data_IF_449875978193
#
_entry.id   IF_449875978193
#
_cell.length_a   1.000
_cell.length_b   1.000
_cell.length_c   1.000
_cell.angle_alpha   90.00
_cell.angle_beta   90.00
_cell.angle_gamma   90.00
#
_symmetry.space_group_name_H-M   'P 1'
#
loop_
_entity.id
_entity.type
_entity.pdbx_description
1 polymer ?
#
# COMPACT_ATOMS: atom_id res chain seq x y z
N UNK A 1 -26.72 -9.29 2.64
CA UNK A 1 -26.63 -8.54 0.90
C UNK A 1 -25.38 -8.47 0.67
N UNK A 2 -25.27 -8.75 -0.67
CA UNK A 2 -23.94 -8.18 -1.40
C UNK A 2 -24.17 -6.97 -1.63
N UNK A 3 -23.28 -6.06 -1.71
CA UNK A 3 -23.18 -5.26 -2.04
C UNK A 3 -22.99 -4.56 -3.57
N UNK A 4 -23.37 -4.38 -4.37
CA UNK A 4 -23.48 -3.92 -5.93
C UNK A 4 -22.65 -2.62 -6.10
N UNK A 5 -21.58 -2.93 -6.82
CA UNK A 5 -20.76 -1.45 -6.75
C UNK A 5 -20.48 -1.48 -8.55
N UNK A 6 -21.24 -0.16 -8.77
CA UNK A 6 -21.02 0.76 -9.91
C UNK A 6 -20.22 1.62 -10.34
N UNK A 7 -19.72 1.79 -11.80
CA UNK A 7 -19.01 3.15 -11.89
C UNK A 7 -20.02 4.14 -12.79
N UNK A 8 -19.87 5.41 -12.68
CA UNK A 8 -20.90 6.53 -12.98
C UNK A 8 -21.90 6.39 -14.58
N UNK A 9 -21.36 5.06 -15.32
CA UNK A 9 -22.03 4.95 -16.40
C UNK A 9 -23.33 3.99 -16.10
N UNK A 10 -22.79 3.53 -14.91
CA UNK A 10 -23.55 1.97 -14.53
C UNK A 10 -22.99 0.68 -14.97
N UNK A 11 -21.65 0.76 -15.37
CA UNK A 11 -21.06 -0.72 -15.76
C UNK A 11 -20.48 -1.08 -14.11
N UNK A 12 -20.53 -2.51 -14.40
CA UNK A 12 -19.91 -3.11 -13.07
C UNK A 12 -18.65 -2.64 -12.88
N UNK A 13 -18.02 -2.14 -11.00
CA UNK A 13 -17.14 -2.15 -10.77
C UNK A 13 -16.53 -3.03 -9.29
N UNK A 14 -15.56 -3.60 -9.56
CA UNK A 14 -16.11 -4.10 -7.74
C UNK A 14 -14.33 -3.75 -7.22
N UNK A 15 -14.51 -2.83 -5.96
CA UNK A 15 -13.22 -2.16 -5.90
C UNK A 15 -12.49 -3.48 -5.02
N UNK A 16 -10.66 -3.16 -5.34
CA UNK A 16 -9.86 -4.10 -4.59
C UNK A 16 -9.13 -3.36 -4.30
N UNK A 17 -9.60 -3.91 -2.54
CA UNK A 17 -8.41 -3.27 -1.21
C UNK A 17 -7.61 -3.49 -1.38
N UNK A 18 -6.63 -3.21 -0.97
CA UNK A 18 -4.89 -3.53 -0.67
C UNK A 18 -5.16 -3.66 0.62
N UNK A 19 -4.84 -4.34 0.85
CA UNK A 19 -4.67 -5.78 2.37
C UNK A 19 -3.11 -5.51 2.58
N UNK A 20 -2.02 -5.96 2.04
CA UNK A 20 -1.04 -6.27 2.41
C UNK A 20 0.23 -6.12 1.24
N UNK A 21 1.37 -5.64 2.07
CA UNK A 21 2.23 -4.81 0.72
C UNK A 21 3.31 -5.96 1.30
N UNK A 22 4.05 -7.16 0.51
CA UNK A 22 5.58 -7.69 1.06
C UNK A 22 6.80 -7.07 0.92
N UNK A 23 7.27 -6.71 2.47
CA UNK A 23 8.19 -5.65 2.69
C UNK A 23 9.63 -6.07 2.13
N UNK A 24 9.44 -7.82 1.79
CA UNK A 24 11.28 -8.41 1.21
C UNK A 24 10.84 -7.97 0.03
N UNK A 25 9.81 -8.39 -0.83
CA UNK A 25 10.27 -7.65 -2.65
C UNK A 25 9.92 -6.33 -2.90
N UNK A 26 9.36 -5.37 -1.72
CA UNK A 26 9.14 -3.58 -1.41
C UNK A 26 10.61 -3.18 -1.77
N UNK A 27 10.73 -2.22 -2.62
CA UNK A 27 12.26 -1.58 -3.11
C UNK A 27 11.73 0.08 -2.52
N UNK A 28 10.83 0.21 -1.88
CA UNK A 28 10.45 1.69 -1.39
C UNK A 28 10.54 2.75 -2.14
N UNK A 29 10.37 2.34 -3.82
CA UNK A 29 10.05 3.46 -4.61
C UNK A 29 8.84 4.74 -4.64
N UNK A 30 8.05 4.61 -3.46
CA UNK A 30 7.42 5.39 -3.61
C UNK A 30 6.32 5.90 -4.08
N UNK A 31 5.86 5.28 -5.69
CA UNK A 31 5.27 5.43 -6.86
C UNK A 31 3.45 4.99 -6.63
N UNK A 32 3.40 3.99 -5.11
CA UNK A 32 2.38 3.70 -4.72
C UNK A 32 1.66 4.40 -3.67
N UNK A 33 2.47 5.48 -2.87
CA UNK A 33 2.47 6.77 -2.22
C UNK A 33 1.97 7.55 -3.24
N UNK A 34 2.61 8.01 -4.52
CA UNK A 34 2.83 9.07 -4.89
C UNK A 34 1.49 9.25 -5.66
N UNK A 35 0.33 7.60 -6.15
CA UNK A 35 -0.25 7.78 -6.98
C UNK A 35 -1.89 7.58 -6.18
N UNK A 36 -1.66 7.44 -4.53
CA UNK A 36 -2.71 7.33 -4.00
C UNK A 36 -3.50 8.19 -3.32
N UNK A 37 -4.50 8.91 -3.92
CA UNK A 37 -5.37 9.99 -3.35
C UNK A 37 -6.08 9.83 -1.75
N UNK A 38 -5.53 8.86 -1.02
CA UNK A 38 -6.06 8.53 0.40
C UNK A 38 -4.99 8.10 0.82
N UNK A 39 -3.79 8.56 1.08
CA UNK A 39 -2.61 8.42 2.26
C UNK A 39 -2.52 6.94 2.86
N UNK A 40 -2.93 5.60 1.57
CA UNK A 40 -3.00 4.43 2.40
C UNK A 40 -1.63 3.78 3.10
N UNK A 41 -0.61 4.18 1.84
CA UNK A 41 0.40 3.72 2.73
C UNK A 41 1.76 4.90 3.24
N UNK A 42 2.35 4.50 3.43
CA UNK A 42 3.90 5.51 3.50
C UNK A 42 5.20 4.58 3.12
N UNK A 43 6.40 5.25 3.58
CA UNK A 43 7.51 4.72 3.52
C UNK A 43 7.57 4.69 4.65
N UNK A 44 8.96 3.11 4.52
CA UNK A 44 9.22 3.24 6.12
C UNK A 44 10.59 2.73 5.93
N UNK A 45 11.46 3.38 6.77
CA UNK A 45 12.77 2.69 7.24
C UNK A 45 12.54 1.20 8.16
N UNK A 46 13.53 -0.10 7.32
CA UNK A 46 13.82 -1.23 8.16
C UNK A 46 15.35 -1.21 8.23
N UNK A 47 15.61 -2.55 9.02
CA UNK A 47 16.67 -2.84 9.50
C UNK A 47 17.29 -4.14 8.69
N UNK A 48 18.06 -4.35 8.71
CA UNK A 48 19.32 -5.61 8.56
C UNK A 48 18.29 -6.79 8.71
N UNK A 49 17.58 -6.78 9.95
CA UNK A 49 16.69 -7.97 10.30
C UNK A 49 14.99 -7.80 9.65
N UNK A 50 15.32 -7.18 8.93
CA UNK A 50 13.73 -6.47 8.41
C UNK A 50 12.68 -5.71 9.29
N UNK A 51 12.99 -5.85 10.23
CA UNK A 51 12.18 -4.71 11.73
C UNK A 51 11.88 -3.08 11.46
N UNK A 52 11.01 -2.88 11.33
CA UNK A 52 10.45 -1.67 11.16
C UNK A 52 10.53 -0.68 11.69
N UNK A 53 11.58 0.54 11.45
CA UNK A 53 11.87 1.35 12.31
C UNK A 53 11.09 2.41 12.68
N UNK A 54 10.76 2.91 11.13
CA UNK A 54 9.66 3.89 11.94
C UNK A 54 9.01 4.46 10.05
N UNK A 55 8.15 5.34 9.99
CA UNK A 55 7.84 5.95 8.84
C UNK A 55 9.07 7.34 8.73
N UNK A 56 9.57 7.28 7.01
CA UNK A 56 10.26 8.14 7.06
C UNK A 56 9.43 9.81 6.30
N UNK A 57 9.75 10.58 7.01
CA UNK A 57 9.03 11.45 6.74
C UNK A 57 10.12 13.01 6.56
N UNK A 58 11.27 12.48 5.91
CA UNK A 58 12.15 13.22 4.97
C UNK A 58 13.65 13.50 5.75
N UNK A 59 13.90 13.25 6.59
CA UNK A 59 15.43 13.26 7.18
C UNK A 59 15.95 11.67 6.96
N UNK A 60 17.13 12.04 5.86
CA UNK A 60 18.24 10.47 6.17
C UNK A 60 18.73 10.16 7.66
N UNK A 61 18.85 11.04 8.70
CA UNK A 61 19.25 10.91 9.85
C UNK A 61 18.43 10.53 11.16
N UNK A 62 17.21 10.09 10.86
CA UNK A 62 16.53 9.72 11.34
C UNK A 62 16.51 7.94 12.37
N UNK A 63 17.92 7.59 11.75
CA UNK A 63 17.56 5.92 12.23
C UNK A 63 18.98 5.57 12.46
N UNK A 64 19.72 6.70 13.15
CA UNK A 64 20.50 6.23 13.78
C UNK A 64 22.16 4.86 12.92
N UNK A 65 22.26 5.54 11.97
CA UNK A 65 22.80 4.15 11.29
C UNK A 65 22.55 2.43 11.01
N UNK A 66 21.40 2.74 11.80
CA UNK A 66 20.09 1.57 11.91
C UNK A 66 19.88 0.75 10.65
N UNK A 67 19.29 2.62 9.43
CA UNK A 67 18.58 2.38 8.40
C UNK A 67 19.56 1.26 7.62
N UNK A 68 19.05 0.24 6.86
CA UNK A 68 19.24 -0.76 5.63
C UNK A 68 18.46 -0.63 4.42
N UNK A 69 17.35 -0.33 4.33
CA UNK A 69 16.50 -0.26 3.22
C UNK A 69 15.18 0.27 3.96
N UNK A 70 14.30 1.15 2.68
CA UNK A 70 13.13 1.48 2.61
C UNK A 70 12.23 0.50 2.15
N UNK A 71 10.69 0.71 2.85
CA UNK A 71 9.68 -0.51 1.94
C UNK A 71 8.32 0.31 2.06
N UNK A 72 7.69 0.22 1.66
CA UNK A 72 6.30 0.87 1.95
C UNK A 72 5.34 -0.22 2.52
N UNK A 73 4.91 0.38 3.38
CA UNK A 73 3.82 -0.10 4.76
C UNK A 73 2.46 0.42 4.98
N UNK A 74 1.22 -0.57 4.77
CA UNK A 74 0.01 -0.03 5.13
C UNK A 74 0.25 1.05 6.05
N UNK A 75 -0.20 1.69 6.27
CA UNK A 75 0.02 2.32 7.69
C UNK A 75 -1.70 3.03 7.81
N UNK A 76 -2.52 3.31 7.01
CA UNK A 76 -4.15 3.48 6.66
C UNK A 76 -5.32 3.10 5.98
N UNK A 77 -5.24 1.42 6.70
CA UNK A 77 -5.74 0.77 5.72
C UNK A 77 -7.37 1.09 5.50
N UNK A 78 -7.94 2.22 6.70
CA UNK A 78 -9.63 2.06 6.41
C UNK A 78 -9.82 3.32 5.69
N UNK A 79 -8.66 4.06 5.42
CA UNK A 79 -8.97 5.11 3.48
C UNK A 79 -9.34 4.13 2.42
N UNK A 80 -8.61 3.15 2.45
CA UNK A 80 -8.38 2.37 1.00
C UNK A 80 -10.25 2.38 0.45
N UNK A 81 -9.98 3.09 -0.89
CA UNK A 81 -11.43 2.84 -1.47
C UNK A 81 -11.65 1.60 -2.42
N UNK A 82 -10.41 0.81 -2.88
CA UNK A 82 -10.07 0.19 -3.20
C UNK A 82 -9.83 0.54 -5.26
N UNK A 83 -9.29 1.50 -5.45
CA UNK A 83 -9.77 1.76 -6.71
C UNK A 83 -8.32 1.52 -7.52
N UNK A 84 -7.32 0.34 -6.69
CA UNK A 84 -6.52 -0.47 -7.37
C UNK A 84 -5.00 0.16 -8.14
N UNK A 85 -5.04 1.55 -7.98
CA UNK A 85 -4.35 2.69 -8.64
C UNK A 85 -2.61 2.32 -8.10
N UNK A 86 -2.75 1.94 -6.66
CA UNK A 86 -0.93 1.18 -6.26
C UNK A 86 -0.72 0.45 -6.76
N UNK A 87 -1.46 -0.75 -7.23
CA UNK A 87 -0.81 -2.39 -7.37
C UNK A 87 -1.12 -1.84 -9.11
N UNK A 88 -1.12 -1.07 -10.04
CA UNK A 88 -1.45 -0.91 -11.32
C UNK A 88 0.44 -0.19 -11.57
N UNK A 89 1.06 0.74 -10.71
CA UNK A 89 2.37 1.45 -10.35
C UNK A 89 3.30 0.55 -9.90
N UNK A 90 2.79 -0.41 -9.31
CA UNK A 90 3.75 -1.05 -8.70
C UNK A 90 4.72 -1.46 -9.47
N UNK A 91 6.20 -1.58 -9.72
CA UNK A 91 7.12 -1.93 -10.57
C UNK A 91 7.16 -3.48 -9.97
N UNK A 92 7.39 -3.46 -9.44
CA UNK A 92 7.66 -5.00 -8.16
C UNK A 92 6.17 -6.18 -7.55
N UNK A 93 5.27 -5.83 -8.22
CA UNK A 93 3.82 -6.34 -8.19
C UNK A 93 3.68 -6.97 -6.45
N UNK A 94 4.29 -6.34 -5.56
CA UNK A 94 4.76 -6.77 -4.29
C UNK A 94 3.13 -6.71 -3.14
N UNK A 95 2.33 -6.44 -4.14
CA UNK A 95 1.05 -5.79 -3.04
C UNK A 95 -0.01 -6.88 -3.23
N UNK A 96 -0.65 -7.15 -1.98
CA UNK A 96 -1.85 -7.82 -2.33
C UNK A 96 -3.00 -6.89 -1.90
N UNK A 97 -3.94 -7.34 -2.91
CA UNK A 97 -5.34 -7.07 -3.05
C UNK A 97 -6.33 -7.74 -2.85
N UNK A 98 -7.36 -7.47 -2.49
CA UNK A 98 -8.77 -8.10 -2.23
C UNK A 98 -10.09 -7.44 -2.58
N UNK A 99 -10.70 -7.76 -3.50
CA UNK A 99 -12.01 -7.96 -4.19
C UNK A 99 -13.09 -7.53 -2.88
N UNK A 100 -13.89 -6.51 -3.09
CA UNK A 100 -14.81 -6.22 -2.00
C UNK A 100 -16.00 -7.13 -1.75
N UNK A 101 -16.57 -7.98 -2.83
CA UNK A 101 -17.32 -8.98 -2.82
C UNK A 101 -16.73 -9.93 -2.30
N UNK A 102 -15.00 -10.48 -1.58
CA UNK A 102 -14.61 -11.88 -1.11
C UNK A 102 -14.09 -10.67 0.12
N UNK A 103 -14.41 -9.63 0.92
CA UNK A 103 -14.05 -8.51 2.05
C UNK A 103 -15.50 -9.07 3.12
N UNK A 104 -15.69 -10.04 4.05
CA UNK A 104 -16.95 -10.79 5.16
C UNK A 104 -17.90 -11.56 4.06
N UNK A 105 -17.07 -12.76 3.70
CA UNK A 105 -17.68 -13.76 3.67
C UNK A 105 -17.47 -14.33 4.81
#
# INVERSE_FOLDING_TARGET
MRSTFISRDGSIWVPEYLTAIDGKICIGCGRCFKVCSREVMHLYGVDDAGEILGACDGGDDDFDGELNRMIMVVDHAGRCIGCGACGRVCPKNCQTHVAADQIGA
#
